data_IF_983050367298
#
_entry.id   IF_983050367298
#
_cell.length_a   1.000
_cell.length_b   1.000
_cell.length_c   1.000
_cell.angle_alpha   90.00
_cell.angle_beta   90.00
_cell.angle_gamma   90.00
#
_symmetry.space_group_name_H-M   'P 1'
#
loop_
_entity.id
_entity.type
_entity.pdbx_description
1 polymer ?
#
# COMPACT_ATOMS: atom_id res chain seq x y z
N UNK A 1 14.97 15.18 0.78
CA UNK A 1 13.67 14.78 0.75
C UNK A 1 13.42 13.33 0.03
N UNK A 2 12.75 12.51 1.32
CA UNK A 2 12.73 10.90 0.12
C UNK A 2 11.70 10.95 -0.87
N UNK A 3 10.69 12.21 -0.86
CA UNK A 3 9.14 12.61 -2.06
C UNK A 3 10.19 12.85 -3.31
N UNK A 4 11.44 13.27 -2.79
CA UNK A 4 12.38 13.87 -4.35
C UNK A 4 13.38 12.41 -4.62
N UNK A 5 13.54 11.46 -4.09
CA UNK A 5 14.08 10.28 -4.51
C UNK A 5 12.94 9.54 -5.33
N UNK A 6 11.71 8.97 -4.55
CA UNK A 6 10.44 8.39 -5.32
C UNK A 6 10.63 9.20 -7.04
N UNK A 7 10.17 10.63 -6.63
CA UNK A 7 9.95 11.26 -7.67
C UNK A 7 10.94 11.48 -8.59
N UNK A 8 12.31 11.30 -8.77
CA UNK A 8 12.97 11.19 -9.42
C UNK A 8 13.46 9.20 -9.73
N UNK A 9 12.95 8.24 -9.24
CA UNK A 9 12.49 6.99 -9.94
C UNK A 9 13.91 6.02 -8.94
N UNK A 10 14.33 6.87 -8.14
CA UNK A 10 15.22 6.41 -7.02
C UNK A 10 14.50 5.47 -6.17
N UNK A 11 13.48 5.36 -5.63
CA UNK A 11 13.25 4.79 -5.03
C UNK A 11 11.39 4.39 -5.67
N UNK A 12 11.27 2.95 -6.33
CA UNK A 12 10.28 2.19 -6.40
C UNK A 12 9.14 1.77 -5.21
N UNK A 13 8.72 2.76 -4.60
CA UNK A 13 7.30 3.03 -3.27
C UNK A 13 6.10 2.16 -4.19
N UNK A 14 5.43 1.93 -5.25
CA UNK A 14 4.63 1.65 -5.89
C UNK A 14 4.70 0.00 -6.16
N UNK A 15 6.04 -0.74 -5.62
CA UNK A 15 6.38 -2.22 -5.24
C UNK A 15 6.12 -2.66 -4.51
N UNK A 16 5.79 -1.54 -3.11
CA UNK A 16 5.46 -2.15 -2.29
C UNK A 16 4.05 -1.97 -1.68
N UNK A 17 2.82 -1.85 -2.54
CA UNK A 17 1.39 -1.65 -2.99
C UNK A 17 1.51 -3.12 -3.15
N UNK A 18 0.74 -3.90 -2.73
CA UNK A 18 0.17 -5.12 -2.66
C UNK A 18 -1.02 -5.35 -2.91
N UNK A 19 -2.26 -4.31 -2.54
CA UNK A 19 -3.59 -4.52 -2.98
C UNK A 19 -3.78 -2.73 -3.00
N UNK A 20 -4.99 -2.70 -3.68
CA UNK A 20 -5.70 -1.57 -4.06
C UNK A 20 -7.28 -1.73 -2.90
N UNK A 21 -7.66 -1.19 -2.38
CA UNK A 21 -8.88 -1.15 -1.54
C UNK A 21 -10.04 -0.36 -1.60
N UNK A 22 -11.14 -0.34 -1.66
CA UNK A 22 -12.30 1.01 -0.87
C UNK A 22 -12.41 1.38 0.23
N UNK A 23 -12.61 2.43 0.50
CA UNK A 23 -12.90 2.80 2.08
C UNK A 23 -13.46 2.01 2.54
N UNK A 24 -15.13 1.25 2.38
CA UNK A 24 -15.75 0.24 3.01
C UNK A 24 -14.88 -1.12 3.28
N UNK A 25 -13.66 -1.66 2.69
CA UNK A 25 -13.06 -2.80 2.77
C UNK A 25 -11.63 -2.37 3.95
N UNK A 26 -11.41 -1.67 4.51
CA UNK A 26 -10.62 -1.23 5.38
C UNK A 26 -10.62 -2.34 6.47
N UNK A 27 -11.79 -2.64 7.09
CA UNK A 27 -11.94 -3.97 7.76
C UNK A 27 -10.84 -5.56 7.58
N UNK A 28 -11.50 -5.63 6.53
CA UNK A 28 -10.94 -6.88 5.50
C UNK A 28 -9.81 -7.03 5.54
N UNK A 29 -9.54 -5.79 5.17
CA UNK A 29 -7.46 -5.47 4.67
C UNK A 29 -6.57 -5.82 6.05
N UNK A 30 -7.28 -5.25 7.48
CA UNK A 30 -6.24 -5.43 8.40
C UNK A 30 -6.18 -6.71 9.12
N UNK A 31 -7.64 -7.99 8.62
CA UNK A 31 -8.03 -9.44 9.12
C UNK A 31 -6.48 -10.11 8.11
N UNK A 32 -6.27 -9.58 6.27
CA UNK A 32 -5.64 -10.03 5.80
C UNK A 32 -4.12 -9.77 5.86
N UNK A 33 -3.92 -8.39 6.82
CA UNK A 33 -2.56 -8.10 7.02
C UNK A 33 -2.16 -8.71 8.50
N UNK A 34 -2.87 -8.95 9.30
CA UNK A 34 -2.46 -10.07 10.68
C UNK A 34 -2.33 -11.55 9.76
N UNK A 35 -3.17 -11.77 9.17
CA UNK A 35 -2.39 -13.28 8.42
C UNK A 35 -1.02 -12.69 7.89
N UNK A 36 -0.53 -11.84 7.30
CA UNK A 36 0.83 -11.75 6.86
C UNK A 36 0.37 -11.97 5.02
N UNK A 37 -0.73 -11.81 4.77
CA UNK A 37 -1.26 -12.09 3.09
C UNK A 37 -0.75 -11.02 2.16
N UNK A 38 -0.77 -9.57 2.76
CA UNK A 38 -0.50 -8.00 2.75
C UNK A 38 0.41 -7.74 2.77
N UNK A 39 1.29 -6.84 2.33
CA UNK A 39 2.28 -5.87 2.66
C UNK A 39 1.89 -4.59 3.10
N UNK A 40 1.48 -4.21 2.33
CA UNK A 40 0.44 -2.54 2.05
C UNK A 40 -0.42 -2.48 1.37
N UNK A 41 -1.60 -2.00 1.70
CA UNK A 41 -2.94 -2.03 1.50
C UNK A 41 -2.99 -0.30 1.09
N UNK A 42 -3.47 0.09 0.06
CA UNK A 42 -3.80 1.28 -0.61
C UNK A 42 -5.68 1.69 -0.69
N UNK A 43 -6.00 2.54 0.54
CA UNK A 43 -7.05 3.00 0.16
C UNK A 43 -7.43 4.15 -1.08
N UNK A 44 -8.56 3.81 -1.98
CA UNK A 44 -9.03 4.51 -2.88
C UNK A 44 -10.26 4.76 -3.28
N UNK A 45 -10.57 5.70 -3.68
CA UNK A 45 -11.76 6.30 -3.90
C UNK A 45 -12.76 6.36 -4.86
#
# INVERSE_FOLDING_TARGET
MLIELYLQGRLPLDRFVSEEIALDQVEEAFEKMHRGEVLRSVVVL
#
